data_IF_556655254625
#
_entry.id   IF_556655254625
#
_cell.length_a   1.000
_cell.length_b   1.000
_cell.length_c   1.000
_cell.angle_alpha   90.00
_cell.angle_beta   90.00
_cell.angle_gamma   90.00
#
_symmetry.space_group_name_H-M   'P 1'
#
loop_
_entity.id
_entity.type
_entity.pdbx_description
1 polymer ?
#
# COMPACT_ATOMS: atom_id res chain seq x y z
N UNK A 1 -33.22 16.26 8.65
CA UNK A 1 -32.02 16.51 9.29
C UNK A 1 -32.27 15.50 9.90
N UNK A 2 -30.54 14.83 10.03
CA UNK A 2 -30.07 13.70 11.10
C UNK A 2 -29.96 14.04 12.69
N UNK A 3 -30.89 12.86 13.65
CA UNK A 3 -30.81 13.01 14.51
C UNK A 3 -29.35 12.75 15.45
N UNK A 4 -28.30 13.67 15.90
CA UNK A 4 -27.14 13.75 16.45
C UNK A 4 -27.03 12.86 17.40
N UNK A 5 -27.99 12.20 18.33
CA UNK A 5 -28.69 11.47 19.58
C UNK A 5 -28.04 9.43 19.16
N UNK A 6 -28.54 9.51 17.31
CA UNK A 6 -28.55 7.92 17.09
C UNK A 6 -27.46 7.68 17.01
N UNK A 7 -26.17 8.17 16.94
CA UNK A 7 -24.67 7.79 16.87
C UNK A 7 -23.93 7.64 18.25
N UNK A 8 -24.50 8.35 18.80
CA UNK A 8 -24.38 8.53 20.45
C UNK A 8 -22.93 6.87 20.95
N UNK A 9 -23.94 6.23 21.21
CA UNK A 9 -23.44 4.70 21.31
C UNK A 9 -22.01 4.41 20.10
N UNK A 10 -22.31 4.81 19.12
CA UNK A 10 -21.10 4.35 18.12
C UNK A 10 -20.09 4.94 18.21
N UNK A 11 -19.91 6.30 18.62
CA UNK A 11 -19.09 7.27 18.77
C UNK A 11 -18.16 6.62 20.26
N UNK A 12 -18.66 5.90 20.98
CA UNK A 12 -18.14 5.72 22.58
C UNK A 12 -16.92 4.56 22.17
N UNK A 13 -16.48 3.79 21.62
CA UNK A 13 -16.15 2.83 20.58
C UNK A 13 -15.36 2.88 19.08
N UNK A 14 -15.57 3.92 19.04
CA UNK A 14 -14.62 4.95 17.51
C UNK A 14 -13.28 4.76 17.89
N UNK A 15 -12.51 4.64 16.97
CA UNK A 15 -11.23 4.75 17.09
C UNK A 15 -10.37 6.49 17.30
N UNK A 16 -9.61 6.77 18.29
CA UNK A 16 -9.42 8.02 18.25
C UNK A 16 -8.08 8.53 17.18
N UNK A 17 -8.71 9.44 16.26
CA UNK A 17 -7.22 9.84 15.37
C UNK A 17 -5.97 9.51 15.99
N UNK A 18 -5.28 8.91 14.96
CA UNK A 18 -3.78 8.82 15.46
C UNK A 18 -2.76 9.39 14.30
N UNK A 19 -3.31 10.37 13.49
CA UNK A 19 -2.28 11.02 12.78
C UNK A 19 -3.14 12.50 12.16
N UNK A 20 -2.35 13.26 11.60
CA UNK A 20 -2.83 14.31 10.74
C UNK A 20 -2.79 14.60 9.76
N UNK A 21 -3.62 14.59 8.87
CA UNK A 21 -3.73 15.28 7.06
C UNK A 21 -2.49 16.19 6.89
N UNK A 22 -2.15 16.50 5.57
CA UNK A 22 -1.23 17.59 5.01
C UNK A 22 -2.16 18.92 5.24
N UNK A 23 -3.25 19.35 5.93
CA UNK A 23 -3.73 20.19 6.38
C UNK A 23 -3.89 20.26 8.10
N UNK A 24 -3.59 19.21 8.50
CA UNK A 24 -3.17 19.18 10.02
C UNK A 24 -4.84 18.81 10.84
N UNK A 25 -5.54 18.08 9.99
CA UNK A 25 -6.96 18.39 10.47
C UNK A 25 -6.34 16.62 10.85
N UNK A 26 -7.13 16.00 11.94
CA UNK A 26 -7.27 14.88 12.59
C UNK A 26 -7.59 13.86 11.66
N UNK A 27 -6.33 12.34 11.60
CA UNK A 27 -6.61 11.33 10.56
C UNK A 27 -6.12 10.31 10.99
N UNK A 28 -6.41 9.16 10.57
CA UNK A 28 -5.54 8.28 10.09
C UNK A 28 -4.59 7.71 9.83
N UNK A 29 -3.24 7.05 10.32
CA UNK A 29 -2.16 6.41 9.83
C UNK A 29 -2.56 5.63 9.21
N UNK A 30 -2.14 5.32 7.83
CA UNK A 30 -2.06 3.47 7.43
C UNK A 30 -0.60 2.97 7.73
N UNK A 31 -1.07 1.97 7.50
CA UNK A 31 0.64 0.80 7.80
C UNK A 31 1.12 1.18 6.71
N UNK A 32 2.21 0.95 6.80
CA UNK A 32 3.52 0.89 5.58
C UNK A 32 2.92 -0.40 4.27
N UNK A 33 2.53 -1.10 4.60
CA UNK A 33 1.77 -1.72 3.63
C UNK A 33 0.43 -1.07 2.64
N UNK A 34 -0.18 -0.74 3.55
CA UNK A 34 -1.56 -0.13 2.55
C UNK A 34 -0.63 1.23 2.46
N UNK A 35 0.01 1.84 3.15
CA UNK A 35 0.21 3.39 2.38
C UNK A 35 0.82 3.41 0.90
N UNK A 36 1.94 2.12 0.40
CA UNK A 36 2.63 2.12 -0.60
C UNK A 36 1.49 1.19 -1.71
N UNK A 37 0.60 0.85 -1.34
CA UNK A 37 -0.40 0.04 -1.97
C UNK A 37 -1.50 0.80 -2.40
N UNK A 38 -1.82 1.59 -1.67
CA UNK A 38 -2.41 2.94 -2.36
C UNK A 38 -1.32 4.06 -3.51
N UNK A 39 -0.56 3.79 -2.81
CA UNK A 39 0.89 5.30 -3.50
C UNK A 39 0.47 4.47 -5.27
N UNK A 40 0.79 3.02 -5.37
CA UNK A 40 1.10 2.58 -6.59
C UNK A 40 -0.32 2.34 -6.85
N UNK A 41 -1.83 2.61 -6.47
CA UNK A 41 -2.88 2.40 -7.46
C UNK A 41 -2.92 3.88 -7.89
N UNK A 42 -2.73 4.65 -6.99
CA UNK A 42 -3.40 6.29 -7.33
C UNK A 42 -2.01 7.13 -7.61
N UNK A 43 -1.54 6.65 -7.56
CA UNK A 43 -0.20 7.89 -6.96
C UNK A 43 -0.03 8.23 -8.85
N UNK A 44 0.52 9.60 -9.07
CA UNK A 44 0.60 10.16 -10.35
C UNK A 44 1.89 10.57 -10.72
N UNK A 45 2.53 10.10 -9.25
CA UNK A 45 4.13 10.75 -9.53
C UNK A 45 4.33 12.39 -10.28
N UNK A 46 3.32 13.11 -10.07
CA UNK A 46 3.19 14.36 -10.73
C UNK A 46 3.11 15.20 -9.37
N UNK A 47 3.16 16.35 -9.85
CA UNK A 47 2.95 17.84 -8.79
C UNK A 47 1.17 17.91 -8.56
N UNK A 48 0.96 17.38 -7.36
CA UNK A 48 -0.27 17.66 -6.46
C UNK A 48 -0.62 18.72 -5.51
N UNK A 49 -1.52 19.50 -5.63
CA UNK A 49 -2.06 19.85 -4.55
C UNK A 49 -1.65 19.99 -3.24
N UNK A 50 -0.84 18.84 -2.73
CA UNK A 50 -0.44 18.73 -1.49
C UNK A 50 1.36 18.13 -1.60
N UNK A 51 1.24 17.64 -2.69
CA UNK A 51 2.72 16.69 -2.51
C UNK A 51 3.23 17.52 -3.98
N UNK A 52 4.38 17.83 -3.90
CA UNK A 52 5.37 17.20 -5.60
C UNK A 52 5.70 16.14 -5.48
N UNK A 53 5.91 15.84 -7.07
CA UNK A 53 6.12 14.56 -7.56
C UNK A 53 7.63 13.83 -6.98
N UNK A 54 8.75 14.67 -6.78
CA UNK A 54 9.76 14.42 -5.72
C UNK A 54 9.43 14.07 -4.69
N UNK A 55 8.66 14.57 -3.87
CA UNK A 55 7.89 14.35 -2.66
C UNK A 55 7.36 12.77 -2.62
N UNK A 56 6.48 12.64 -3.39
CA UNK A 56 5.69 11.22 -3.73
C UNK A 56 7.02 10.07 -3.96
N UNK A 57 7.84 10.41 -4.84
CA UNK A 57 9.21 9.23 -5.05
C UNK A 57 9.84 9.05 -3.98
N UNK A 58 10.13 10.24 -3.16
CA UNK A 58 11.33 10.04 -1.98
C UNK A 58 10.02 8.90 -0.99
N UNK A 59 9.22 9.42 -0.46
CA UNK A 59 7.77 8.53 0.13
C UNK A 59 7.51 7.27 -0.19
N UNK A 60 7.84 6.77 -1.93
CA UNK A 60 7.78 5.55 -2.20
C UNK A 60 9.01 4.90 -1.79
N UNK A 61 9.98 5.68 -2.06
CA UNK A 61 11.53 5.16 -2.10
C UNK A 61 11.95 4.60 -0.28
N UNK A 62 10.79 5.53 0.86
CA UNK A 62 11.20 5.22 1.88
C UNK A 62 10.47 4.37 2.46
N UNK A 63 9.37 4.09 1.55
CA UNK A 63 8.08 3.55 2.19
C UNK A 63 8.80 1.80 1.94
N UNK A 64 8.97 1.13 0.82
CA UNK A 64 9.50 0.58 0.10
C UNK A 64 10.83 -0.33 0.88
N UNK A 65 11.53 0.60 1.77
CA UNK A 65 12.75 -0.26 2.22
C UNK A 65 12.55 -1.11 3.53
N UNK A 66 11.59 -1.15 3.81
CA UNK A 66 10.96 -1.74 5.03
C UNK A 66 9.85 -2.92 4.66
N UNK A 67 9.68 -2.99 3.11
CA UNK A 67 8.69 -4.44 2.92
C UNK A 67 9.44 -5.28 2.28
N UNK A 68 8.88 -6.68 2.40
CA UNK A 68 9.48 -7.88 2.33
C UNK A 68 9.04 -7.56 0.33
N UNK A 69 10.75 -8.35 -0.52
CA UNK A 69 10.75 -8.28 -1.58
C UNK A 69 9.21 -9.12 -2.74
N UNK A 70 8.72 -10.38 -1.72
CA UNK A 70 7.89 -10.64 -2.42
C UNK A 70 6.28 -9.83 -2.71
N UNK A 71 6.65 -9.18 -1.78
CA UNK A 71 5.26 -8.01 -1.56
C UNK A 71 5.23 -7.23 -2.78
N UNK A 72 6.33 -6.66 -3.00
CA UNK A 72 6.70 -5.74 -3.72
C UNK A 72 6.72 -5.87 -5.35
N UNK A 73 7.10 -7.44 -5.24
CA UNK A 73 6.78 -8.24 -6.64
C UNK A 73 5.68 -7.92 -7.19
N UNK A 74 4.61 -8.76 -6.00
CA UNK A 74 3.45 -8.69 -6.17
C UNK A 74 2.48 -7.34 -6.51
N UNK A 75 2.99 -6.82 -5.99
CA UNK A 75 2.15 -4.98 -5.60
C UNK A 75 2.74 -4.44 -6.83
N UNK A 76 3.38 -4.72 -7.62
CA UNK A 76 4.17 -3.99 -8.71
C UNK A 76 3.47 -4.94 -9.89
N UNK A 77 3.58 -5.85 -10.63
CA UNK A 77 2.40 -6.82 -10.84
C UNK A 77 0.78 -6.19 -10.99
N UNK A 78 0.25 -5.88 -9.65
CA UNK A 78 -1.08 -5.94 -9.00
C UNK A 78 -1.30 -4.15 -9.96
N UNK A 79 -0.22 -3.59 -9.63
CA UNK A 79 -0.52 -1.82 -10.07
C UNK A 79 -0.26 -2.01 -11.79
N UNK A 80 0.31 -2.99 -12.28
CA UNK A 80 0.30 -3.04 -13.22
C UNK A 80 -0.91 -3.24 -14.48
N UNK A 81 -1.50 -4.43 -13.79
CA UNK A 81 -2.77 -5.08 -14.11
C UNK A 81 -4.31 -5.06 -13.45
N UNK A 82 -4.11 -4.45 -12.63
CA UNK A 82 -5.20 -3.50 -11.79
C UNK A 82 -5.32 -2.29 -11.91
N UNK A 83 -4.11 -1.59 -11.37
CA UNK A 83 -4.35 -0.11 -11.46
C UNK A 83 -3.78 0.59 -13.04
N UNK A 84 -3.64 -0.10 -13.59
CA UNK A 84 -3.22 0.28 -15.58
C UNK A 84 -1.65 1.24 -15.10
N UNK A 85 -1.16 1.10 -13.93
CA UNK A 85 -0.27 2.34 -14.10
C UNK A 85 1.43 1.71 -14.35
N UNK A 86 1.71 2.89 -14.85
CA UNK A 86 3.28 2.73 -15.92
C UNK A 86 4.36 2.67 -14.79
N UNK A 87 4.48 4.20 -14.22
CA UNK A 87 5.76 4.37 -13.65
C UNK A 87 6.02 4.03 -12.62
N UNK A 88 4.78 3.64 -11.73
CA UNK A 88 4.58 3.19 -9.76
C UNK A 88 5.72 1.67 -10.22
N UNK A 89 4.54 0.36 -10.94
CA UNK A 89 5.30 -0.71 -11.48
C UNK A 89 7.07 -1.01 -11.76
N UNK A 90 7.17 0.37 -13.18
CA UNK A 90 8.66 0.10 -13.47
C UNK A 90 9.55 0.77 -12.27
N UNK A 91 9.22 1.67 -11.53
CA UNK A 91 9.98 1.85 -9.94
C UNK A 91 10.09 0.84 -9.01
N UNK A 92 8.92 0.10 -8.80
CA UNK A 92 8.98 -1.55 -8.16
C UNK A 92 9.97 -2.23 -8.50
N UNK A 93 10.14 -2.57 -9.87
CA UNK A 93 11.14 -3.70 -10.51
C UNK A 93 12.28 -2.57 -10.24
N UNK A 94 12.45 -1.70 -10.58
CA UNK A 94 13.53 -1.18 -10.27
C UNK A 94 14.32 -1.07 -8.74
N UNK A 95 13.70 -0.97 -8.20
CA UNK A 95 13.98 -1.22 -6.53
C UNK A 95 14.27 -2.38 -6.25
N UNK A 96 13.63 -3.56 -6.84
CA UNK A 96 13.99 -4.90 -6.56
C UNK A 96 15.02 -5.59 -7.17
N UNK A 97 15.44 -4.89 -8.54
CA UNK A 97 16.08 -5.17 -9.04
C UNK A 97 17.75 -4.67 -8.74
N UNK A 98 17.76 -3.14 -8.43
CA UNK A 98 19.11 -2.32 -7.52
C UNK A 98 18.90 -2.94 -6.31
N UNK A 99 18.09 -2.56 -5.34
CA UNK A 99 18.69 -3.06 -4.06
C UNK A 99 19.28 -4.17 -3.62
N UNK A 100 18.18 -5.53 -3.99
CA UNK A 100 17.85 -6.93 -4.07
C UNK A 100 18.87 -7.96 -4.64
N UNK A 101 19.80 -7.65 -5.81
CA UNK A 101 20.98 -8.13 -6.56
C UNK A 101 21.65 -9.30 -5.59
N UNK A 102 21.96 -9.23 -4.37
CA UNK A 102 22.98 -10.06 -3.85
C UNK A 102 22.26 -11.53 -3.15
N UNK A 103 20.95 -11.52 -2.97
CA UNK A 103 20.44 -12.79 -2.32
C UNK A 103 19.67 -13.44 -3.07
N UNK A 104 20.41 -14.56 -3.65
CA UNK A 104 19.72 -16.07 -4.46
C UNK A 104 20.14 -17.19 -4.02
N UNK A 105 20.18 -17.73 -2.72
CA UNK A 105 20.28 -18.85 -2.47
C UNK A 105 18.72 -19.44 -1.60
N UNK A 106 18.25 -20.33 -2.90
CA UNK A 106 17.11 -21.10 -2.22
C UNK A 106 16.04 -20.61 -1.43
N UNK A 107 14.26 -20.02 -2.27
CA UNK A 107 13.55 -21.20 -1.43
C UNK A 107 13.45 -22.57 -2.44
N UNK A 108 13.23 -23.60 -2.21
CA UNK A 108 13.07 -24.88 -2.83
C UNK A 108 11.38 -24.68 -2.12
N UNK A 109 10.65 -25.19 -3.23
CA UNK A 109 8.82 -25.57 -3.03
C UNK A 109 8.28 -24.86 -3.72
N UNK A 110 7.74 -25.06 -4.85
CA UNK A 110 6.53 -24.92 -5.77
C UNK A 110 5.56 -24.59 -5.10
N UNK A 111 4.93 -23.63 -5.71
CA UNK A 111 3.63 -23.01 -5.83
C UNK A 111 3.57 -21.84 -6.68
N UNK A 112 4.33 -21.61 -7.82
CA UNK A 112 3.86 -20.30 -8.75
C UNK A 112 2.75 -20.86 -9.47
N UNK A 113 1.59 -19.82 -9.35
CA UNK A 113 0.15 -19.23 -9.67
C UNK A 113 -0.44 -20.74 -9.38
N UNK A 114 -1.11 -20.29 -8.10
CA UNK A 114 -2.66 -21.11 -7.94
C UNK A 114 -3.25 -21.41 -6.16
N UNK A 115 -2.34 -21.27 -5.35
CA UNK A 115 -2.99 -21.65 -4.40
C UNK A 115 -2.59 -21.22 -3.35
N UNK A 116 -1.50 -20.02 -3.24
CA UNK A 116 -1.40 -18.98 -2.40
C UNK A 116 -2.37 -17.47 -2.59
N UNK A 117 -3.53 -17.94 -2.88
CA UNK A 117 -4.62 -16.99 -2.59
C UNK A 117 -5.38 -17.48 -1.67
N UNK A 118 -4.85 -18.04 -0.59
CA UNK A 118 -6.04 -18.74 1.05
C UNK A 118 -4.96 -17.90 1.85
N UNK A 119 -3.81 -18.25 1.58
CA UNK A 119 -2.57 -18.22 3.34
C UNK A 119 -2.01 -16.85 3.16
N UNK A 120 -2.23 -16.19 2.89
CA UNK A 120 -1.54 -14.07 3.02
C UNK A 120 -2.79 -13.56 3.76
N UNK A 121 -3.83 -14.48 3.82
CA UNK A 121 -5.40 -13.60 4.43
C UNK A 121 -5.73 -14.02 5.68
N UNK A 122 -4.58 -14.57 5.94
CA UNK A 122 -4.78 -15.16 7.82
C UNK A 122 -4.75 -14.21 8.73
N UNK A 123 -4.45 -12.79 8.33
CA UNK A 123 -3.92 -11.74 9.40
C UNK A 123 -5.09 -10.77 8.88
N UNK A 124 -6.07 -10.67 9.03
CA UNK A 124 -6.78 -9.57 9.30
C UNK A 124 -6.82 -8.20 8.75
N UNK A 125 -6.60 -8.90 7.16
CA UNK A 125 -7.07 -7.58 6.34
C UNK A 125 -7.30 -8.25 4.87
N UNK A 126 -8.64 -8.36 4.42
CA UNK A 126 -9.38 -8.85 3.25
C UNK A 126 -9.02 -7.39 2.80
N UNK A 127 -8.41 -7.66 1.20
CA UNK A 127 -8.54 -6.68 0.14
C UNK A 127 -9.84 -6.65 -0.35
N UNK A 128 -10.39 -5.40 -0.47
CA UNK A 128 -11.99 -5.34 -1.06
C UNK A 128 -11.61 -6.48 -2.43
N UNK A 129 -12.38 -7.56 -2.41
CA UNK A 129 -12.47 -7.93 -4.21
C UNK A 129 -13.27 -7.09 -4.52
N UNK A 130 -12.60 -7.47 -5.92
CA UNK A 130 -13.45 -6.45 -6.87
C UNK A 130 -14.62 -7.10 -7.33
N UNK A 131 -15.82 -5.95 -7.14
CA UNK A 131 -17.00 -6.34 -7.70
C UNK A 131 -17.06 -5.98 -9.26
#
# INVERSE_FOLDING_TARGET
MANPLLFRSLLRDAPLANASNQQGAAAFAFTPRHKLAQMVMTGCMNETFYASGQAQLNDVLATAKDLDDLFLAQLAIYGRERGMMKDMPALLTAILAFWRRVVRRRHSGGAWFGAAAGSIYAGDQQWPDAA
#
